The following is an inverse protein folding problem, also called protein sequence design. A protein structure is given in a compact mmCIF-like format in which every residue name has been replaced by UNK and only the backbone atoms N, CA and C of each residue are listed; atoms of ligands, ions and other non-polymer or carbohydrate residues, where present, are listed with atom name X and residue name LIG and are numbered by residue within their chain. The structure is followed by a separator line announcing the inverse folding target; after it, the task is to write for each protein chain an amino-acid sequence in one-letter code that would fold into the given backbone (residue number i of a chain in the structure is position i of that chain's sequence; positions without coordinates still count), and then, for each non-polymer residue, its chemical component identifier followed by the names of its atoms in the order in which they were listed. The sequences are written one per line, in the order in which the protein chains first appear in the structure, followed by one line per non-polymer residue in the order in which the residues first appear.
data_IF_818846369003
#
_entry.id   IF_818846369003
#
_cell.length_a   1.000
_cell.length_b   1.000
_cell.length_c   1.000
_cell.angle_alpha   90.00
_cell.angle_beta   90.00
_cell.angle_gamma   90.00
#
_symmetry.space_group_name_H-M   'P 1'
#
loop_
_entity.id
_entity.type
_entity.pdbx_description
1 polymer ?
#
# COMPACT_ATOMS: atom_id res chain seq x y z
N UNK A 1 30.80 17.90 -13.97
CA UNK A 1 30.69 16.89 -13.25
C UNK A 1 29.39 16.45 -11.92
N UNK A 2 29.07 15.06 -12.99
CA UNK A 2 27.52 14.97 -11.95
C UNK A 2 28.60 14.01 -11.01
N UNK A 3 27.85 13.89 -9.58
CA UNK A 3 27.93 13.49 -8.24
C UNK A 3 27.31 12.22 -8.92
N UNK A 4 27.82 10.63 -8.52
CA UNK A 4 27.81 9.06 -9.24
C UNK A 4 27.08 9.26 -7.87
N UNK A 5 26.33 7.76 -8.09
CA UNK A 5 25.91 6.69 -7.20
C UNK A 5 24.60 6.88 -7.10
N UNK A 6 23.89 6.26 -8.57
CA UNK A 6 22.98 5.29 -8.33
C UNK A 6 23.01 4.02 -7.66
N UNK A 7 22.93 4.51 -6.43
CA UNK A 7 22.96 3.06 -5.48
C UNK A 7 21.56 2.54 -5.56
N UNK A 8 22.23 1.53 -6.41
CA UNK A 8 21.54 0.12 -6.57
C UNK A 8 21.47 -0.55 -5.46
N UNK A 9 20.96 0.13 -4.30
CA UNK A 9 19.93 -0.68 -3.47
C UNK A 9 18.56 -1.30 -3.62
N UNK A 10 19.41 -2.87 -4.45
CA UNK A 10 18.34 -3.61 -4.99
C UNK A 10 17.43 -3.64 -3.40
N UNK A 11 15.93 -3.53 -3.75
CA UNK A 11 15.12 -3.77 -2.75
C UNK A 11 15.59 -4.88 -1.70
N UNK A 12 15.58 -5.23 -0.28
CA UNK A 12 15.19 -6.32 -0.03
C UNK A 12 14.04 -7.10 -0.33
N UNK A 13 13.99 -8.39 -0.05
CA UNK A 13 13.31 -9.53 -0.36
C UNK A 13 11.34 -8.82 0.24
N UNK A 14 11.97 -8.67 1.61
CA UNK A 14 10.82 -7.61 2.31
C UNK A 14 10.22 -6.25 1.22
N UNK A 15 11.02 -5.78 0.68
CA UNK A 15 10.91 -4.14 -0.28
C UNK A 15 10.04 -5.18 -1.18
N UNK A 16 10.67 -5.85 -2.17
CA UNK A 16 10.02 -6.69 -3.06
C UNK A 16 8.53 -6.85 -2.76
N UNK A 17 8.59 -7.74 -1.90
CA UNK A 17 7.24 -8.32 -1.09
C UNK A 17 6.08 -6.59 -0.83
N UNK A 18 6.42 -6.09 -0.41
CA UNK A 18 5.94 -4.32 -0.02
C UNK A 18 5.94 -3.67 -1.54
N UNK A 19 6.61 -3.87 -2.15
CA UNK A 19 6.10 -3.63 -4.10
C UNK A 19 5.20 -4.20 -4.54
N UNK A 20 5.45 -5.55 -4.87
CA UNK A 20 4.26 -6.26 -5.11
C UNK A 20 3.40 -6.35 -4.99
N UNK A 21 3.07 -6.07 -3.38
CA UNK A 21 1.53 -5.92 -2.71
C UNK A 21 1.24 -4.50 -3.06
N UNK A 22 1.94 -3.09 -3.32
CA UNK A 22 1.69 -1.95 -3.58
C UNK A 22 1.25 -2.10 -4.98
N UNK A 23 2.04 -2.78 -6.04
CA UNK A 23 2.20 -2.58 -7.27
C UNK A 23 1.29 -3.72 -7.72
N UNK A 24 1.21 -4.67 -7.54
CA UNK A 24 0.37 -6.21 -8.10
C UNK A 24 -0.74 -6.70 -7.67
N UNK A 25 -0.91 -5.88 -6.18
CA UNK A 25 -2.02 -6.66 -5.82
C UNK A 25 -3.42 -6.01 -6.32
N UNK A 26 -3.41 -5.09 -6.89
CA UNK A 26 -4.42 -3.91 -7.60
C UNK A 26 -4.45 -4.84 -8.97
N UNK A 27 -3.60 -5.38 -9.84
CA UNK A 27 -3.51 -5.84 -11.04
C UNK A 27 -3.90 -7.36 -11.22
N UNK A 28 -3.74 -8.17 -9.98
CA UNK A 28 -4.27 -9.66 -10.22
C UNK A 28 -5.89 -9.56 -10.38
N UNK A 29 -6.70 -8.69 -9.23
CA UNK A 29 -7.92 -8.53 -9.70
C UNK A 29 -8.41 -7.76 -11.12
N UNK A 30 -7.87 -6.84 -11.40
CA UNK A 30 -8.12 -6.13 -12.70
C UNK A 30 -7.58 -7.32 -14.09
N UNK A 31 -6.53 -7.78 -13.64
CA UNK A 31 -6.52 -9.18 -14.89
C UNK A 31 -7.61 -10.02 -14.53
N UNK A 32 -7.66 -10.40 -13.57
CA UNK A 32 -8.81 -11.92 -13.28
C UNK A 32 -10.45 -10.84 -14.04
N UNK A 33 -10.56 -9.58 -13.92
CA UNK A 33 -11.82 -8.91 -14.19
C UNK A 33 -11.68 -9.42 -15.99
N UNK A 34 -10.55 -8.76 -16.24
CA UNK A 34 -10.60 -8.98 -17.92
C UNK A 34 -10.61 -10.56 -18.42
N UNK A 35 -9.84 -10.99 -17.78
CA UNK A 35 -9.96 -12.98 -18.23
C UNK A 35 -11.24 -13.09 -17.78
N UNK A 36 -12.02 -12.84 -16.81
CA UNK A 36 -14.12 -13.05 -17.21
C UNK A 36 -14.41 -12.40 -18.40
N UNK A 37 -14.19 -10.96 -18.71
CA UNK A 37 -15.10 -10.76 -19.59
C UNK A 37 -14.86 -11.51 -21.14
N UNK A 38 -14.03 -12.47 -21.40
CA UNK A 38 -13.55 -12.87 -22.34
C UNK A 38 -13.51 -14.40 -22.29
N UNK A 39 -13.50 -14.68 -21.07
CA UNK A 39 -13.70 -16.41 -20.33
C UNK A 39 -15.09 -16.97 -21.12
N UNK A 40 -15.41 -17.74 -21.84
CA UNK A 40 -16.84 -18.62 -21.30
C UNK A 40 -17.21 -19.01 -20.64
N UNK A 41 -18.84 -19.04 -20.14
CA UNK A 41 -19.51 -19.58 -19.12
C UNK A 41 -18.57 -21.09 -18.09
N UNK A 42 -17.98 -21.54 -19.05
CA UNK A 42 -17.26 -22.59 -18.22
C UNK A 42 -16.24 -22.87 -16.96
N UNK A 43 -16.10 -21.10 -17.40
CA UNK A 43 -14.77 -20.46 -16.16
C UNK A 43 -15.21 -19.51 -15.01
N UNK A 44 -16.81 -19.57 -15.37
CA UNK A 44 -17.44 -18.25 -14.72
C UNK A 44 -17.41 -18.39 -12.98
N UNK A 45 -17.75 -19.66 -13.02
CA UNK A 45 -17.89 -19.88 -11.10
C UNK A 45 -16.68 -19.89 -10.41
N UNK A 46 -14.79 -20.60 -11.52
CA UNK A 46 -14.06 -20.16 -10.89
C UNK A 46 -13.21 -19.40 -10.96
N UNK A 47 -13.44 -18.31 -12.11
CA UNK A 47 -13.14 -16.88 -11.82
C UNK A 47 -13.65 -15.75 -11.01
N UNK A 48 -14.90 -16.05 -10.76
CA UNK A 48 -15.50 -15.48 -9.72
C UNK A 48 -15.29 -15.73 -8.25
N UNK A 49 -14.71 -16.85 -8.37
CA UNK A 49 -14.31 -17.51 -6.90
C UNK A 49 -12.59 -16.82 -6.87
N UNK A 50 -11.85 -16.95 -7.89
CA UNK A 50 -10.47 -16.29 -7.87
C UNK A 50 -10.53 -14.60 -7.85
N UNK A 51 -11.84 -14.13 -8.26
CA UNK A 51 -11.73 -12.84 -8.39
C UNK A 51 -11.79 -11.86 -7.00
N UNK A 52 -13.17 -12.42 -6.20
CA UNK A 52 -13.89 -13.04 -4.96
C UNK A 52 -12.28 -12.61 -3.64
N UNK A 53 -11.48 -13.72 -4.34
CA UNK A 53 -10.44 -14.05 -3.11
C UNK A 53 -9.33 -12.78 -3.16
N UNK A 54 -9.05 -12.77 -4.98
CA UNK A 54 -8.20 -11.67 -5.00
C UNK A 54 -8.81 -10.43 -4.40
N UNK A 55 -9.62 -9.85 -4.76
CA UNK A 55 -9.96 -8.49 -3.63
C UNK A 55 -10.04 -8.48 -2.36
N UNK A 56 -10.60 -9.56 -1.99
CA UNK A 56 -10.62 -9.52 -0.23
C UNK A 56 -9.13 -9.19 0.02
N UNK A 57 -8.51 -10.39 -0.53
CA UNK A 57 -6.88 -10.46 -0.42
C UNK A 57 -6.31 -8.93 -0.35
N UNK A 58 -6.80 -8.18 -1.73
CA UNK A 58 -6.28 -7.00 -2.24
C UNK A 58 -6.87 -5.65 -1.07
N UNK A 59 -8.15 -6.04 -0.66
CA UNK A 59 -8.29 -5.09 0.28
C UNK A 59 -8.03 -5.17 1.14
N UNK A 60 -7.90 -6.56 2.13
CA UNK A 60 -6.89 -6.07 3.51
C UNK A 60 -5.58 -6.49 3.22
N UNK A 61 -4.86 -6.19 2.38
CA UNK A 61 -3.49 -5.61 2.50
C UNK A 61 -3.46 -4.55 2.30
N UNK A 62 -4.01 -3.85 1.80
CA UNK A 62 -4.29 -2.57 1.57
C UNK A 62 -4.87 -1.95 3.09
N UNK A 63 -5.48 -2.52 3.77
CA UNK A 63 -6.08 -2.23 5.00
C UNK A 63 -4.93 -2.12 6.11
N UNK A 64 -4.01 -2.91 6.10
CA UNK A 64 -2.92 -3.28 6.82
C UNK A 64 -1.50 -2.61 6.30
N UNK A 65 -1.42 -2.62 5.29
CA UNK A 65 -0.72 -1.43 5.13
C UNK A 65 -1.01 0.02 5.47
N UNK A 66 -1.90 0.66 4.99
CA UNK A 66 -2.30 1.51 5.98
C UNK A 66 -2.03 1.70 6.95
N UNK A 67 -2.47 0.91 7.87
CA UNK A 67 -2.54 1.18 9.44
C UNK A 67 -0.82 0.89 9.66
N UNK A 68 -0.29 -0.17 9.38
CA UNK A 68 1.31 -0.12 9.06
C UNK A 68 2.14 1.06 9.28
N UNK A 69 1.80 1.92 7.85
CA UNK A 69 1.97 2.84 7.79
C UNK A 69 1.76 4.27 8.56
N UNK A 70 0.50 4.42 8.97
CA UNK A 70 0.00 5.01 10.19
C UNK A 70 0.68 5.07 11.35
N UNK A 71 0.93 3.92 11.91
CA UNK A 71 1.99 3.44 12.70
C UNK A 71 3.28 4.11 12.63
N UNK A 72 3.85 3.73 11.81
CA UNK A 72 5.07 4.24 11.58
C UNK A 72 5.49 5.46 11.67
N UNK A 73 4.69 6.12 10.99
CA UNK A 73 4.29 7.77 10.81
C UNK A 73 3.92 8.44 12.11
N UNK A 74 3.16 7.35 13.11
CA UNK A 74 3.20 8.40 14.67
C UNK A 74 4.54 7.98 15.86
N UNK A 75 5.45 7.36 14.93
CA UNK A 75 6.90 7.07 15.65
C UNK A 75 8.10 8.32 15.22
N UNK A 76 7.28 9.10 14.29
CA UNK A 76 8.09 10.31 13.84
C UNK A 76 7.63 11.52 14.78
N UNK A 77 9.14 12.43 14.90
CA UNK A 77 8.41 13.63 15.79
C UNK A 77 7.27 14.19 14.88
N UNK A 78 6.72 15.23 15.85
CA UNK A 78 5.21 16.01 15.28
C UNK A 78 5.58 17.00 14.38
N UNK A 79 6.68 17.63 14.26
CA UNK A 79 6.95 18.51 12.93
C UNK A 79 7.29 17.63 11.66
N UNK A 80 7.27 16.57 11.96
CA UNK A 80 8.04 15.79 10.61
C UNK A 80 6.48 14.64 10.17
N UNK A 81 5.45 14.84 11.12
CA UNK A 81 3.75 13.69 10.83
C UNK A 81 3.80 14.72 9.17
N UNK A 82 3.72 13.76 8.29
CA UNK A 82 2.82 14.20 6.90
C UNK A 82 1.68 13.16 6.91
N UNK A 83 0.94 13.11 7.98
CA UNK A 83 -0.24 12.42 7.88
C UNK A 83 -1.31 13.29 8.53
N UNK A 84 -2.62 13.78 7.99
CA UNK A 84 -3.42 14.44 8.50
C UNK A 84 -4.54 13.71 9.99
N UNK A 85 -4.48 12.26 10.46
CA UNK A 85 -4.30 11.53 11.59
C UNK A 85 -2.98 11.96 12.44
N UNK A 86 -2.93 13.24 13.22
CA UNK A 86 -2.11 13.70 14.29
C UNK A 86 -2.92 13.00 15.44
N UNK A 87 -2.04 12.76 16.87
CA UNK A 87 -2.43 12.71 18.08
C UNK A 87 -2.83 13.79 18.95
N UNK A 88 -3.88 13.98 19.65
CA UNK A 88 -3.94 14.85 20.44
C UNK A 88 -3.08 15.58 20.58
N UNK A 89 -2.06 15.13 21.73
CA UNK A 89 -0.53 15.10 21.74
C UNK A 89 0.12 16.03 21.46
N UNK A 90 0.38 15.77 19.93
CA UNK A 90 0.80 16.04 18.82
C UNK A 90 0.29 17.31 18.06
N UNK A 91 -1.03 17.71 18.01
CA UNK A 91 -1.81 18.45 17.93
C UNK A 91 -1.38 20.17 18.76
N UNK A 92 -1.59 19.61 20.03
CA UNK A 92 -1.56 20.58 21.19
C UNK A 92 0.00 21.29 20.82
N UNK A 93 0.54 20.06 20.80
CA UNK A 93 2.58 20.90 20.54
C UNK A 93 2.66 21.22 19.64
N UNK A 94 2.06 21.00 18.18
CA UNK A 94 2.18 22.12 17.23
C UNK A 94 1.27 23.53 16.96
N UNK A 95 0.37 23.56 18.14
CA UNK A 95 -0.77 24.42 18.35
C UNK A 95 0.24 25.92 19.32
N UNK A 96 1.19 24.99 19.87
CA UNK A 96 2.24 25.96 20.95
C UNK A 96 2.91 26.26 20.29
N UNK A 97 3.79 26.47 19.41
CA UNK A 97 4.81 26.31 18.16
C UNK A 97 4.19 28.36 17.67
N UNK A 98 5.30 28.97 18.25
CA UNK A 98 5.59 29.99 17.62
C UNK A 98 5.27 30.38 16.20
N UNK A 99 4.49 31.25 15.29
CA UNK A 99 4.12 31.15 14.06
C UNK A 99 5.12 31.86 13.56
#
# INVERSE_FOLDING_TARGET
MLPGGLQAHGFSVFGYVVLFVACGAATIPLTLGIVRMIAGASWSQRLDRALSWSMTVWILGVMIFYAAMVLIERQRPCEMQRTNQITDACKTYLDSLPR
#
